data_IF_679964371065
#
_entry.id   IF_679964371065
#
_cell.length_a   1.000
_cell.length_b   1.000
_cell.length_c   1.000
_cell.angle_alpha   90.00
_cell.angle_beta   90.00
_cell.angle_gamma   90.00
#
_symmetry.space_group_name_H-M   'P 1'
#
loop_
_entity.id
_entity.type
_entity.pdbx_description
1 polymer ?
#
# COMPACT_ATOMS: atom_id res chain seq x y z
N UNK A 1 -61.31 66.19 152.17
CA UNK A 1 -62.48 65.89 152.40
C UNK A 1 -62.36 65.98 154.13
N UNK A 2 -61.62 65.89 154.92
CA UNK A 2 -61.42 66.27 156.66
C UNK A 2 -61.81 67.80 156.94
N UNK A 3 -61.21 68.81 156.59
CA UNK A 3 -61.13 70.11 156.32
C UNK A 3 -62.19 70.64 156.39
N UNK A 4 -63.08 70.63 155.21
CA UNK A 4 -64.76 71.12 155.00
C UNK A 4 -65.36 70.45 156.12
N UNK A 5 -65.55 69.75 156.70
CA UNK A 5 -66.60 69.39 157.81
C UNK A 5 -66.09 70.05 159.17
N UNK A 6 -64.69 70.52 159.45
CA UNK A 6 -64.52 70.94 160.38
C UNK A 6 -64.71 72.88 160.49
N UNK A 7 -65.25 73.18 159.47
CA UNK A 7 -65.81 74.43 159.41
C UNK A 7 -67.28 74.73 159.61
N UNK A 8 -67.95 73.53 159.05
CA UNK A 8 -69.49 73.69 159.47
C UNK A 8 -69.92 73.48 161.13
N UNK A 9 -68.55 72.81 162.02
CA UNK A 9 -69.48 72.38 163.52
C UNK A 9 -68.24 73.90 164.15
N UNK A 10 -67.94 75.06 163.51
CA UNK A 10 -67.64 76.10 164.25
C UNK A 10 -67.81 77.46 163.41
N UNK A 11 -68.94 77.83 163.14
CA UNK A 11 -69.58 78.73 162.53
C UNK A 11 -68.45 80.24 162.23
N UNK A 12 -68.17 80.47 164.19
CA UNK A 12 -67.15 81.48 164.07
C UNK A 12 -65.53 80.77 163.42
N UNK A 13 -65.61 80.04 162.83
CA UNK A 13 -64.24 79.92 162.53
C UNK A 13 -64.20 80.21 160.94
N UNK A 14 -65.51 80.20 160.19
CA UNK A 14 -65.93 79.83 158.67
C UNK A 14 -64.91 80.94 158.13
N UNK A 15 -65.02 82.01 158.77
CA UNK A 15 -64.45 83.63 158.43
C UNK A 15 -63.37 83.85 158.97
N UNK A 16 -62.38 82.87 159.07
CA UNK A 16 -61.20 82.95 160.11
C UNK A 16 -60.43 82.54 158.35
N UNK A 17 -59.22 83.79 158.44
CA UNK A 17 -58.27 83.94 157.37
C UNK A 17 -57.39 82.88 157.37
N UNK A 18 -57.14 82.02 158.53
CA UNK A 18 -56.03 81.22 158.59
C UNK A 18 -56.72 79.74 158.07
N UNK A 19 -57.82 79.50 158.33
CA UNK A 19 -58.97 78.33 157.82
C UNK A 19 -59.18 78.67 156.61
N UNK A 20 -59.49 79.35 156.06
CA UNK A 20 -59.69 79.65 154.59
C UNK A 20 -58.11 79.67 153.84
N UNK A 21 -57.88 79.94 154.44
CA UNK A 21 -56.14 79.62 153.41
C UNK A 21 -55.38 78.46 153.69
N UNK A 22 -55.47 77.43 154.93
CA UNK A 22 -55.28 76.32 154.94
C UNK A 22 -56.03 75.16 153.87
N UNK A 23 -57.80 75.45 153.78
CA UNK A 23 -58.37 75.27 152.49
C UNK A 23 -58.28 75.30 151.16
N UNK A 24 -57.81 76.50 150.78
CA UNK A 24 -56.99 76.84 149.67
C UNK A 24 -55.89 76.08 149.42
N UNK A 25 -54.86 75.95 150.30
CA UNK A 25 -53.63 75.60 150.24
C UNK A 25 -53.88 73.45 149.99
N UNK A 26 -54.88 73.44 150.67
CA UNK A 26 -54.91 71.97 150.48
C UNK A 26 -55.81 72.15 149.37
N UNK A 27 -57.01 72.42 149.03
CA UNK A 27 -57.92 72.17 147.65
C UNK A 27 -56.55 72.32 146.58
N UNK A 28 -55.48 73.40 146.39
CA UNK A 28 -54.53 73.70 145.21
C UNK A 28 -53.35 72.34 145.42
N UNK A 29 -53.10 71.35 146.48
CA UNK A 29 -52.23 70.19 146.80
C UNK A 29 -53.40 69.55 145.97
N UNK A 30 -54.28 69.29 146.32
CA UNK A 30 -55.20 68.24 145.95
C UNK A 30 -55.21 68.41 144.09
N UNK A 31 -55.60 69.22 143.67
CA UNK A 31 -55.38 70.01 142.04
C UNK A 31 -53.84 69.50 141.77
N UNK A 32 -53.20 69.37 142.31
CA UNK A 32 -51.97 69.33 142.12
C UNK A 32 -51.75 68.15 141.93
N UNK A 33 -51.61 67.55 142.96
CA UNK A 33 -51.48 65.59 143.01
C UNK A 33 -52.26 65.03 142.10
N UNK A 34 -53.76 65.77 142.09
CA UNK A 34 -54.31 65.28 141.02
C UNK A 34 -53.89 65.83 139.62
N UNK A 35 -53.31 66.43 139.22
CA UNK A 35 -52.54 67.09 137.54
C UNK A 35 -51.44 66.00 137.52
N UNK A 36 -50.44 66.01 138.28
CA UNK A 36 -49.54 64.63 138.75
C UNK A 36 -49.71 63.20 138.19
N UNK A 37 -50.71 62.92 139.24
CA UNK A 37 -51.46 61.36 138.77
C UNK A 37 -51.79 61.58 137.35
N UNK A 38 -52.54 62.83 136.58
CA UNK A 38 -52.80 62.61 135.49
C UNK A 38 -51.57 62.24 134.14
N UNK A 39 -50.64 63.03 134.87
CA UNK A 39 -49.40 63.01 133.66
C UNK A 39 -48.65 62.04 134.30
N UNK A 40 -48.41 61.65 135.19
CA UNK A 40 -47.66 60.26 135.57
C UNK A 40 -48.60 58.80 135.05
N UNK A 41 -50.01 59.23 134.84
CA UNK A 41 -51.14 57.87 133.52
C UNK A 41 -50.43 58.01 132.18
N UNK A 42 -50.22 59.58 132.07
CA UNK A 42 -49.53 60.12 130.98
C UNK A 42 -48.74 59.35 130.40
N UNK A 43 -47.45 59.79 131.12
CA UNK A 43 -46.20 59.17 131.25
C UNK A 43 -46.18 57.85 130.68
N UNK A 44 -47.15 56.79 131.76
CA UNK A 44 -46.91 55.14 132.10
C UNK A 44 -47.95 54.82 130.02
N UNK A 45 -48.61 55.63 129.78
CA UNK A 45 -49.42 55.03 128.76
C UNK A 45 -48.18 55.92 127.38
N UNK A 46 -47.35 57.04 127.45
CA UNK A 46 -46.32 56.98 126.44
C UNK A 46 -45.26 56.35 126.44
N UNK A 47 -45.16 55.56 127.32
CA UNK A 47 -43.71 54.74 127.61
C UNK A 47 -44.44 52.88 127.29
N UNK A 48 -45.43 52.61 127.30
CA UNK A 48 -46.12 51.78 126.49
C UNK A 48 -46.49 51.58 125.23
N UNK A 49 -46.60 53.06 124.54
CA UNK A 49 -46.98 52.97 123.69
C UNK A 49 -45.66 52.96 123.05
N UNK A 50 -44.22 53.77 123.22
CA UNK A 50 -42.81 53.65 122.78
C UNK A 50 -42.76 52.48 122.81
N UNK A 51 -42.90 51.29 123.98
CA UNK A 51 -42.41 49.95 123.78
C UNK A 51 -43.21 49.31 122.32
N UNK A 52 -44.16 49.74 122.32
CA UNK A 52 -44.78 48.68 121.44
C UNK A 52 -44.42 49.34 120.19
N UNK A 53 -44.29 50.44 119.95
CA UNK A 53 -43.03 50.65 118.75
C UNK A 53 -41.66 50.54 118.22
N UNK A 54 -41.31 50.39 119.22
CA UNK A 54 -39.91 49.37 119.06
C UNK A 54 -40.45 48.35 119.31
N UNK A 55 -41.00 47.55 119.63
CA UNK A 55 -41.55 45.90 119.29
C UNK A 55 -41.92 46.08 117.85
N UNK A 56 -42.68 46.72 117.03
CA UNK A 56 -43.43 47.06 116.19
C UNK A 56 -41.57 47.56 114.54
N UNK A 57 -40.98 47.86 115.28
CA UNK A 57 -40.05 48.44 114.33
C UNK A 57 -38.67 46.97 114.68
N UNK A 58 -38.21 46.15 115.38
CA UNK A 58 -37.90 45.03 115.88
C UNK A 58 -38.58 44.61 115.03
N UNK A 59 -39.85 44.26 114.79
CA UNK A 59 -40.48 42.89 113.99
C UNK A 59 -39.85 43.56 112.40
N UNK A 60 -40.11 44.78 112.24
CA UNK A 60 -39.99 45.41 111.22
C UNK A 60 -38.25 45.08 110.34
N UNK A 61 -37.93 45.00 111.16
CA UNK A 61 -35.97 45.12 110.84
C UNK A 61 -35.88 43.44 110.85
N UNK A 62 -36.72 42.65 111.27
CA UNK A 62 -36.68 41.07 110.95
C UNK A 62 -37.10 40.86 109.72
N UNK A 63 -37.96 41.01 109.12
CA UNK A 63 -38.96 41.45 108.04
C UNK A 63 -37.88 41.69 106.85
N UNK A 64 -37.33 42.84 106.95
CA UNK A 64 -36.12 43.38 105.87
C UNK A 64 -34.94 42.13 106.13
N UNK A 65 -34.30 41.56 107.05
CA UNK A 65 -33.30 40.33 106.99
C UNK A 65 -33.98 38.98 106.38
N UNK A 66 -35.21 39.04 106.31
CA UNK A 66 -35.87 37.81 105.59
C UNK A 66 -35.95 38.32 104.14
N UNK A 67 -36.20 39.42 104.02
CA UNK A 67 -36.46 40.07 102.21
C UNK A 67 -35.06 40.36 102.27
N UNK A 68 -34.02 40.30 102.82
CA UNK A 68 -33.05 40.67 101.90
C UNK A 68 -32.05 38.85 101.73
N UNK A 69 -32.38 37.92 102.56
CA UNK A 69 -32.32 36.57 102.47
C UNK A 69 -33.11 36.06 101.68
N UNK A 70 -34.21 36.03 101.24
CA UNK A 70 -35.67 36.03 99.71
C UNK A 70 -34.43 36.64 98.34
N UNK A 71 -34.21 37.86 98.89
CA UNK A 71 -33.49 38.49 97.67
C UNK A 71 -32.00 38.36 97.44
N UNK A 72 -31.20 36.97 98.25
CA UNK A 72 -30.13 36.83 97.92
C UNK A 72 -30.54 35.39 97.28
N UNK A 73 -31.55 34.63 97.66
CA UNK A 73 -31.99 33.40 97.43
C UNK A 73 -32.18 33.67 95.73
N UNK A 74 -33.16 34.51 95.75
CA UNK A 74 -33.62 34.96 94.27
C UNK A 74 -32.30 35.04 93.02
N UNK A 75 -31.54 35.93 94.02
CA UNK A 75 -30.17 36.24 92.91
C UNK A 75 -29.31 35.05 92.57
N UNK A 76 -28.95 33.89 93.62
CA UNK A 76 -28.78 32.87 93.01
C UNK A 76 -29.57 31.69 92.35
N UNK A 77 -30.92 32.00 92.51
CA UNK A 77 -31.56 31.37 91.30
C UNK A 77 -31.33 31.54 90.30
N UNK A 78 -31.34 33.32 89.95
CA UNK A 78 -31.09 34.04 88.56
C UNK A 78 -29.39 33.73 87.84
N UNK A 79 -28.81 33.36 88.70
CA UNK A 79 -27.09 33.18 88.27
C UNK A 79 -27.16 31.65 87.73
N UNK A 80 -28.13 30.91 88.68
CA UNK A 80 -27.97 29.34 87.86
C UNK A 80 -28.87 29.46 86.49
N UNK A 81 -29.90 30.55 86.52
CA UNK A 81 -31.12 30.22 85.43
C UNK A 81 -29.95 30.67 83.99
N UNK A 82 -29.16 31.43 84.15
CA UNK A 82 -28.63 31.80 83.94
C UNK A 82 -27.50 31.00 83.48
N UNK A 83 -26.71 30.18 83.87
CA UNK A 83 -25.68 29.55 83.71
C UNK A 83 -26.71 28.27 82.80
N UNK A 84 -27.60 27.96 83.45
CA UNK A 84 -28.53 27.33 82.41
C UNK A 84 -28.93 27.54 81.12
N UNK A 85 -29.16 28.59 80.85
CA UNK A 85 -29.36 29.38 79.78
C UNK A 85 -28.29 29.07 78.83
N UNK A 86 -27.02 29.16 79.59
CA UNK A 86 -25.74 29.85 78.39
C UNK A 86 -25.43 28.05 78.16
N UNK A 87 -25.48 27.28 78.82
CA UNK A 87 -25.90 25.59 78.49
C UNK A 87 -26.55 25.01 77.56
N UNK A 88 -27.83 25.79 77.33
CA UNK A 88 -28.73 25.28 76.52
C UNK A 88 -28.50 26.07 75.32
N UNK A 89 -27.81 27.36 74.90
CA UNK A 89 -27.53 27.97 73.73
C UNK A 89 -26.47 26.93 73.13
N UNK A 90 -25.37 26.77 74.49
CA UNK A 90 -24.60 25.96 73.85
C UNK A 90 -24.90 24.64 73.10
N UNK A 91 -25.44 23.70 74.01
CA UNK A 91 -26.28 22.74 73.08
C UNK A 91 -27.22 22.86 71.90
N UNK A 92 -27.92 24.28 72.19
CA UNK A 92 -28.73 24.33 70.62
C UNK A 92 -27.41 24.85 69.09
N UNK A 93 -26.71 25.48 69.93
CA UNK A 93 -25.53 25.66 69.05
C UNK A 93 -25.38 24.15 68.06
N UNK A 94 -24.61 23.74 69.30
CA UNK A 94 -23.76 21.81 68.44
C UNK A 94 -25.19 21.21 68.25
N UNK A 95 -26.39 21.00 68.43
CA UNK A 95 -27.00 20.39 67.69
C UNK A 95 -27.58 21.41 66.29
N UNK A 96 -27.57 22.61 66.00
CA UNK A 96 -27.22 23.27 65.18
C UNK A 96 -26.15 22.99 63.82
N UNK A 97 -25.01 22.71 64.14
CA UNK A 97 -23.70 22.05 63.90
C UNK A 97 -23.92 21.01 63.44
N UNK A 98 -24.55 20.05 64.31
CA UNK A 98 -24.74 18.49 63.78
C UNK A 98 -26.15 18.72 62.71
N UNK A 99 -27.44 19.31 62.42
CA UNK A 99 -28.15 19.73 61.58
C UNK A 99 -27.28 20.32 60.75
N UNK A 100 -26.35 21.01 60.17
CA UNK A 100 -26.03 21.79 58.94
C UNK A 100 -24.83 20.52 58.58
N UNK A 101 -24.09 19.81 59.35
CA UNK A 101 -23.49 18.44 58.88
C UNK A 101 -24.00 17.12 58.10
N UNK A 102 -25.57 17.00 59.34
CA UNK A 102 -26.03 15.57 58.57
C UNK A 102 -26.81 16.24 57.39
N UNK A 103 -27.30 17.68 56.95
CA UNK A 103 -27.56 18.22 55.54
C UNK A 103 -26.43 18.02 54.63
N UNK A 104 -25.33 18.56 54.45
CA UNK A 104 -24.31 18.33 54.07
C UNK A 104 -23.95 17.01 54.00
N UNK A 105 -24.01 15.66 54.04
CA UNK A 105 -24.06 14.20 54.24
C UNK A 105 -25.17 14.24 53.39
N UNK A 106 -26.25 14.46 53.67
CA UNK A 106 -27.88 14.12 52.96
C UNK A 106 -27.61 14.54 51.14
N UNK A 107 -27.11 15.80 51.50
CA UNK A 107 -26.87 16.55 49.99
C UNK A 107 -25.81 15.70 48.99
N UNK A 108 -24.74 15.34 50.04
CA UNK A 108 -23.53 14.27 49.48
C UNK A 108 -24.44 12.73 48.63
N UNK A 109 -25.46 12.29 49.99
CA UNK A 109 -25.86 11.18 49.38
C UNK A 109 -26.87 11.34 48.08
N UNK A 110 -27.54 12.46 48.30
CA UNK A 110 -28.22 12.94 46.93
C UNK A 110 -27.35 13.17 45.71
N UNK A 111 -26.57 13.68 45.53
CA UNK A 111 -25.55 13.68 44.78
C UNK A 111 -25.29 12.08 44.28
N UNK A 112 -24.84 11.32 45.02
CA UNK A 112 -24.60 9.79 44.31
C UNK A 112 -25.38 9.55 43.80
N UNK A 113 -26.27 9.48 44.40
CA UNK A 113 -27.55 8.58 43.74
C UNK A 113 -27.87 9.37 42.54
N UNK A 114 -27.97 10.76 42.11
CA UNK A 114 -28.37 11.17 40.91
C UNK A 114 -27.14 10.59 39.79
N UNK A 115 -25.72 10.91 40.49
CA UNK A 115 -24.41 10.18 39.65
C UNK A 115 -24.93 8.21 39.30
N UNK A 116 -25.12 7.44 40.26
CA UNK A 116 -25.67 6.60 40.03
C UNK A 116 -27.08 5.88 39.07
N UNK A 117 -27.70 6.79 39.26
CA UNK A 117 -28.98 7.30 38.71
C UNK A 117 -28.51 7.22 36.67
N UNK A 118 -27.40 8.26 36.72
CA UNK A 118 -26.70 8.85 35.15
C UNK A 118 -25.46 7.29 34.62
N UNK A 119 -25.15 6.57 35.91
CA UNK A 119 -24.17 5.45 35.78
C UNK A 119 -24.92 4.48 35.11
N UNK A 120 -26.58 4.16 35.58
CA UNK A 120 -27.08 3.32 35.60
C UNK A 120 -27.72 3.52 34.10
N UNK A 121 -28.45 4.60 33.46
CA UNK A 121 -28.53 5.23 32.37
C UNK A 121 -28.10 5.05 31.34
N UNK A 122 -26.17 5.18 31.46
CA UNK A 122 -25.39 4.79 30.52
C UNK A 122 -25.23 3.50 30.48
N UNK A 123 -25.41 3.01 31.12
CA UNK A 123 -25.18 1.21 31.45
C UNK A 123 -26.16 0.61 30.74
N UNK A 124 -27.19 1.29 30.70
CA UNK A 124 -28.42 0.71 29.97
C UNK A 124 -29.13 0.93 28.25
N UNK A 125 -27.91 2.05 28.27
CA UNK A 125 -27.63 2.79 26.80
C UNK A 125 -26.68 1.39 26.46
N UNK A 126 -25.53 1.26 26.92
CA UNK A 126 -24.95 0.53 26.28
C UNK A 126 -25.17 -0.88 26.17
N UNK A 127 -26.10 -1.45 27.34
CA UNK A 127 -26.27 -2.44 26.95
C UNK A 127 -27.52 -2.84 25.73
N UNK A 128 -28.78 -1.32 25.39
CA UNK A 128 -28.91 -1.31 23.89
C UNK A 128 -28.26 -1.76 22.76
N UNK A 129 -27.26 -0.74 23.00
CA UNK A 129 -26.19 -0.95 21.60
C UNK A 129 -25.46 -2.42 21.80
N UNK A 130 -25.42 -2.68 22.17
CA UNK A 130 -24.46 -4.32 22.31
C UNK A 130 -25.59 -5.46 21.79
N UNK A 131 -26.71 -5.14 22.19
CA UNK A 131 -27.96 -5.94 21.59
C UNK A 131 -27.70 -5.83 20.21
N UNK A 132 -28.27 -4.32 19.99
CA UNK A 132 -28.28 -4.29 18.34
C UNK A 132 -27.20 -4.75 17.69
N UNK A 133 -26.02 -4.65 18.54
CA UNK A 133 -24.30 -5.48 17.44
C UNK A 133 -24.96 -6.70 17.22
N UNK A 134 -25.40 -7.21 18.28
CA UNK A 134 -25.53 -9.46 18.54
C UNK A 134 -26.51 -9.42 17.82
N UNK A 135 -27.80 -8.35 17.38
CA UNK A 135 -29.03 -8.69 16.30
C UNK A 135 -28.34 -8.97 15.00
N UNK A 136 -27.46 -7.65 14.64
CA UNK A 136 -26.84 -7.27 13.29
C UNK A 136 -25.70 -9.00 13.31
N UNK A 137 -24.85 -9.37 14.29
CA UNK A 137 -24.50 -10.30 13.75
C UNK A 137 -24.87 -11.45 13.69
N UNK A 138 -26.39 -11.82 14.14
CA UNK A 138 -27.13 -13.25 14.29
C UNK A 138 -27.85 -13.12 12.80
N UNK A 139 -27.99 -12.47 12.84
CA UNK A 139 -28.54 -11.57 11.05
C UNK A 139 -27.42 -11.89 9.69
N UNK A 140 -25.48 -11.69 10.26
CA UNK A 140 -25.09 -11.91 9.59
C UNK A 140 -24.63 -13.31 9.01
N UNK A 141 -24.73 -13.90 10.00
CA UNK A 141 -24.53 -15.67 10.49
C UNK A 141 -25.70 -16.15 9.75
N UNK A 142 -27.20 -16.06 9.52
CA UNK A 142 -27.96 -16.35 9.07
C UNK A 142 -27.87 -16.42 7.49
N UNK A 143 -27.20 -15.22 7.00
CA UNK A 143 -26.96 -15.02 5.38
C UNK A 143 -25.63 -15.82 5.18
N UNK A 144 -24.76 -15.99 5.77
CA UNK A 144 -23.26 -16.56 5.67
C UNK A 144 -23.85 -17.71 5.49
N UNK A 145 -24.68 -19.31 6.47
CA UNK A 145 -25.08 -19.72 6.38
C UNK A 145 -25.95 -19.99 5.22
N UNK A 146 -26.66 -18.96 4.90
CA UNK A 146 -27.83 -18.78 3.27
C UNK A 146 -26.54 -19.32 2.07
N UNK A 147 -25.40 -18.40 2.15
CA UNK A 147 -24.28 -19.01 1.35
C UNK A 147 -24.13 -20.12 1.08
N UNK A 148 -23.47 -20.59 2.39
CA UNK A 148 -22.88 -22.38 2.43
C UNK A 148 -23.86 -22.66 1.98
N UNK A 149 -25.14 -22.97 2.88
CA UNK A 149 -26.73 -23.52 1.71
C UNK A 149 -26.22 -23.89 0.15
N UNK A 150 -26.31 -22.86 -0.37
CA UNK A 150 -26.54 -22.71 -1.52
C UNK A 150 -25.13 -22.98 -2.47
N UNK A 151 -24.02 -22.90 -1.58
CA UNK A 151 -23.01 -23.22 -2.38
C UNK A 151 -22.55 -24.46 -2.74
N UNK A 152 -22.91 -25.33 -1.27
CA UNK A 152 -23.07 -26.76 -1.30
C UNK A 152 -24.17 -27.75 -2.41
N UNK A 153 -25.15 -26.88 -2.34
CA UNK A 153 -26.00 -27.36 -3.59
C UNK A 153 -25.73 -27.07 -5.18
N UNK A 154 -24.80 -25.94 -5.23
CA UNK A 154 -24.14 -25.88 -6.31
C UNK A 154 -22.87 -27.15 -6.56
N UNK A 155 -22.54 -27.32 -5.57
CA UNK A 155 -21.29 -28.33 -5.73
C UNK A 155 -22.07 -29.77 -5.67
N UNK A 156 -23.20 -29.82 -4.98
CA UNK A 156 -24.00 -31.32 -5.88
C UNK A 156 -24.46 -31.13 -6.81
N UNK A 157 -24.91 -30.17 -7.31
CA UNK A 157 -25.39 -30.57 -8.57
C UNK A 157 -23.94 -30.61 -9.66
N UNK A 158 -23.18 -30.30 -9.44
CA UNK A 158 -21.67 -30.02 -10.13
C UNK A 158 -21.11 -31.81 -9.98
N UNK A 159 -21.81 -31.67 -8.74
CA UNK A 159 -20.80 -33.33 -8.62
C UNK A 159 -21.84 -34.52 -9.52
N UNK A 160 -22.94 -33.90 -9.27
CA UNK A 160 -24.35 -35.07 -10.14
C UNK A 160 -23.84 -34.62 -11.55
N UNK A 161 -23.63 -33.90 -12.03
CA UNK A 161 -23.68 -33.63 -13.61
C UNK A 161 -21.89 -34.31 -14.41
N UNK A 162 -21.17 -34.42 -13.43
CA UNK A 162 -19.81 -35.03 -13.50
C UNK A 162 -19.59 -36.85 -13.13
N UNK A 163 -21.08 -37.12 -12.39
CA UNK A 163 -21.16 -38.63 -12.89
C UNK A 163 -22.37 -39.09 -13.87
N UNK A 164 -22.79 -37.91 -14.37
CA UNK A 164 -23.30 -38.57 -16.02
C UNK A 164 -22.81 -37.90 -16.89
N UNK A 165 -21.69 -37.08 -16.73
CA UNK A 165 -20.39 -37.31 -17.84
C UNK A 165 -19.58 -37.91 -18.44
N UNK A 166 -19.83 -39.22 -19.03
CA UNK A 166 -19.06 -40.36 -19.62
C UNK A 166 -17.15 -39.48 -20.21
N UNK A 167 -17.17 -38.77 -19.21
CA UNK A 167 -15.82 -38.32 -19.44
C UNK A 167 -14.49 -38.03 -18.93
N UNK A 168 -13.91 -38.91 -18.89
CA UNK A 168 -12.67 -38.95 -18.56
C UNK A 168 -11.26 -38.27 -19.34
N UNK A 169 -12.47 -38.20 -20.53
CA UNK A 169 -11.63 -37.42 -21.52
C UNK A 169 -11.84 -36.14 -22.29
N UNK A 170 -12.86 -35.58 -21.62
CA UNK A 170 -13.10 -34.32 -22.14
C UNK A 170 -13.67 -33.58 -20.98
N UNK A 171 -12.92 -32.03 -20.84
CA UNK A 171 -12.51 -31.31 -19.83
C UNK A 171 -14.58 -30.86 -20.00
N UNK A 172 -15.14 -30.49 -18.76
CA UNK A 172 -16.29 -30.26 -18.65
C UNK A 172 -16.15 -29.08 -18.28
N UNK A 173 -17.65 -28.26 -18.49
CA UNK A 173 -17.40 -26.77 -18.72
C UNK A 173 -18.73 -26.76 -18.65
N UNK A 174 -19.22 -25.89 -17.26
CA UNK A 174 -20.83 -25.93 -16.77
C UNK A 174 -21.69 -24.94 -18.13
N UNK A 175 -22.80 -25.12 -18.34
CA UNK A 175 -23.28 -24.17 -18.85
C UNK A 175 -23.54 -22.82 -18.31
N UNK A 176 -23.57 -22.91 -17.16
CA UNK A 176 -23.36 -21.17 -16.69
C UNK A 176 -22.45 -20.35 -17.42
N UNK A 177 -21.03 -21.05 -17.27
CA UNK A 177 -19.78 -20.35 -17.49
C UNK A 177 -19.77 -20.08 -19.02
N UNK A 178 -20.44 -21.21 -19.74
CA UNK A 178 -20.35 -21.00 -21.15
C UNK A 178 -21.25 -19.87 -21.81
N UNK A 179 -22.26 -19.47 -21.14
CA UNK A 179 -23.41 -18.48 -21.23
C UNK A 179 -22.25 -17.10 -20.41
N UNK A 180 -21.28 -16.98 -19.75
CA UNK A 180 -21.03 -16.32 -18.64
C UNK A 180 -20.08 -15.61 -19.82
N UNK A 181 -20.46 -13.68 -19.43
CA UNK A 181 -19.67 -12.49 -20.54
C UNK A 181 -18.34 -12.84 -20.34
N UNK A 182 -17.59 -13.23 -19.34
CA UNK A 182 -16.08 -13.44 -19.88
C UNK A 182 -15.85 -14.53 -20.33
N UNK A 183 -16.98 -15.45 -20.55
CA UNK A 183 -16.42 -16.02 -21.09
C UNK A 183 -16.75 -16.33 -22.61
N UNK A 184 -18.33 -15.40 -22.80
CA UNK A 184 -17.82 -14.59 -24.63
C UNK A 184 -17.29 -14.17 -25.17
N UNK A 185 -16.50 -13.10 -23.98
CA UNK A 185 -15.30 -12.15 -24.24
C UNK A 185 -14.06 -12.75 -24.80
N UNK A 186 -13.85 -14.11 -24.51
CA UNK A 186 -12.70 -14.76 -24.46
C UNK A 186 -12.74 -15.75 -25.76
N UNK A 187 -14.26 -16.16 -25.59
CA UNK A 187 -14.41 -16.60 -27.45
C UNK A 187 -14.34 -15.68 -28.62
N UNK A 188 -14.74 -14.68 -28.32
CA UNK A 188 -14.85 -13.49 -29.30
C UNK A 188 -13.22 -12.91 -29.60
N UNK A 189 -12.46 -13.14 -28.79
CA UNK A 189 -11.51 -12.88 -28.67
C UNK A 189 -10.19 -14.04 -29.25
N UNK A 190 -10.78 -15.18 -29.17
CA UNK A 190 -9.34 -16.54 -29.45
C UNK A 190 -10.70 -16.69 -31.16
N UNK A 191 -11.52 -16.55 -30.93
CA UNK A 191 -12.36 -17.50 -31.99
C UNK A 191 -13.13 -16.41 -33.35
N UNK A 192 -13.41 -16.73 -34.49
CA UNK A 192 -13.97 -15.73 -35.54
C UNK A 192 -15.80 -15.54 -34.86
N UNK A 193 -16.28 -14.88 -35.32
CA UNK A 193 -17.77 -14.67 -35.08
C UNK A 193 -18.81 -15.44 -35.11
N UNK A 194 -18.49 -15.98 -36.42
CA UNK A 194 -19.64 -17.42 -36.87
C UNK A 194 -18.73 -18.88 -35.98
N UNK A 195 -17.83 -19.12 -35.36
CA UNK A 195 -17.19 -20.04 -34.27
C UNK A 195 -16.70 -20.95 -35.10
N UNK A 196 -16.05 -20.70 -36.64
CA UNK A 196 -15.68 -21.94 -37.51
C UNK A 196 -14.06 -21.93 -37.51
N UNK A 197 -13.40 -20.46 -36.81
CA UNK A 197 -12.26 -20.52 -37.20
C UNK A 197 -11.74 -20.21 -35.41
N UNK A 198 -10.60 -20.74 -34.59
CA UNK A 198 -9.68 -20.60 -33.49
C UNK A 198 -8.33 -20.33 -34.32
N UNK A 199 -8.24 -19.77 -32.90
CA UNK A 199 -6.62 -19.16 -33.05
C UNK A 199 -6.33 -19.12 -31.81
N UNK A 200 -5.25 -19.64 -31.44
CA UNK A 200 -4.13 -20.44 -30.69
C UNK A 200 -2.91 -19.09 -30.96
N UNK A 201 -2.72 -18.71 -29.67
CA UNK A 201 -1.51 -17.60 -29.78
C UNK A 201 -0.36 -19.05 -28.86
N UNK A 202 0.42 -18.90 -30.13
CA UNK A 202 2.31 -19.90 -29.51
C UNK A 202 3.18 -18.86 -29.53
N UNK A 203 3.40 -18.81 -27.93
CA UNK A 203 5.26 -17.47 -27.97
C UNK A 203 6.14 -18.72 -27.64
N UNK A 204 7.36 -18.24 -28.41
CA UNK A 204 8.37 -19.53 -28.55
C UNK A 204 8.93 -18.40 -27.60
N UNK A 205 10.03 -19.71 -26.89
CA UNK A 205 10.82 -18.94 -25.40
C UNK A 205 12.38 -18.59 -26.44
N UNK A 206 12.54 -18.81 -27.34
CA UNK A 206 13.96 -18.39 -28.51
C UNK A 206 13.05 -16.93 -29.79
N UNK A 207 14.23 -16.22 -29.94
CA UNK A 207 13.74 -14.88 -30.42
C UNK A 207 13.30 -15.83 -32.19
N UNK A 208 12.18 -14.76 -32.82
CA UNK A 208 11.55 -15.28 -33.57
C UNK A 208 11.89 -15.07 -35.13
N UNK A 209 13.07 -14.14 -34.83
CA UNK A 209 14.16 -14.33 -36.03
C UNK A 209 15.35 -15.04 -36.11
N UNK A 210 15.45 -15.95 -35.33
CA UNK A 210 17.03 -16.56 -35.06
C UNK A 210 16.66 -18.17 -36.05
N UNK A 211 17.63 -19.00 -36.39
CA UNK A 211 17.24 -19.83 -37.33
C UNK A 211 16.90 -21.15 -36.06
N UNK A 212 17.07 -21.04 -34.80
CA UNK A 212 16.76 -21.32 -33.97
C UNK A 212 15.46 -21.79 -33.46
N UNK A 213 14.61 -20.35 -34.14
CA UNK A 213 12.75 -20.85 -34.07
C UNK A 213 12.59 -21.74 -35.39
N UNK A 214 13.21 -21.63 -36.00
CA UNK A 214 12.74 -22.43 -37.45
C UNK A 214 12.29 -23.86 -37.43
N UNK A 215 12.83 -24.67 -37.35
CA UNK A 215 12.59 -26.21 -36.72
C UNK A 215 11.57 -26.43 -35.86
N UNK A 216 11.42 -25.17 -34.67
CA UNK A 216 10.35 -25.13 -34.25
C UNK A 216 8.89 -25.61 -34.92
N UNK A 217 8.77 -24.32 -35.82
CA UNK A 217 7.30 -24.22 -36.73
C UNK A 217 6.95 -25.73 -36.95
N UNK A 218 8.39 -26.34 -37.84
CA UNK A 218 8.42 -27.50 -38.80
C UNK A 218 7.56 -28.35 -37.49
N UNK A 219 7.83 -28.84 -36.50
CA UNK A 219 7.50 -29.48 -35.60
C UNK A 219 6.55 -29.08 -35.23
N UNK A 220 6.07 -28.09 -34.84
CA UNK A 220 4.38 -27.99 -34.75
C UNK A 220 3.88 -28.17 -35.55
N UNK A 221 3.85 -27.75 -37.01
CA UNK A 221 3.14 -28.58 -38.00
C UNK A 221 2.77 -29.81 -38.23
N UNK A 222 4.16 -30.75 -38.30
CA UNK A 222 4.04 -32.06 -38.11
C UNK A 222 3.29 -32.50 -37.05
N UNK A 223 3.01 -31.67 -35.61
CA UNK A 223 2.58 -32.51 -34.38
C UNK A 223 1.36 -32.27 -34.95
N UNK A 224 0.86 -30.83 -35.62
CA UNK A 224 -0.44 -30.18 -35.68
C UNK A 224 -1.18 -31.86 -36.54
N UNK A 225 -0.58 -32.14 -38.01
CA UNK A 225 -0.61 -32.50 -38.85
C UNK A 225 -0.87 -34.14 -38.10
N UNK A 226 -0.31 -34.12 -37.17
CA UNK A 226 -0.19 -35.99 -36.74
C UNK A 226 -1.75 -36.15 -35.82
N UNK A 227 -1.73 -35.11 -34.79
CA UNK A 227 -2.82 -35.05 -33.44
C UNK A 227 -4.16 -35.00 -34.01
N UNK A 228 -4.43 -34.08 -34.68
CA UNK A 228 -5.62 -33.53 -35.43
C UNK A 228 -6.43 -34.77 -36.14
N UNK A 229 -5.47 -35.81 -36.79
CA UNK A 229 -6.12 -36.59 -37.81
C UNK A 229 -7.11 -37.62 -36.63
N UNK A 230 -6.49 -38.35 -35.28
CA UNK A 230 -7.26 -38.69 -34.49
C UNK A 230 -8.19 -38.07 -33.63
N UNK A 231 -8.95 -36.81 -33.82
CA UNK A 231 -9.85 -36.31 -33.28
C UNK A 231 -11.11 -35.80 -33.99
N UNK A 232 -11.67 -35.24 -33.98
CA UNK A 232 -13.50 -34.58 -33.86
C UNK A 232 -12.75 -33.65 -35.14
N UNK A 233 -11.49 -33.04 -35.25
CA UNK A 233 -11.26 -31.73 -35.69
C UNK A 233 -10.25 -32.87 -36.95
N UNK A 234 -10.26 -33.85 -37.74
CA UNK A 234 -9.75 -34.42 -38.58
C UNK A 234 -10.01 -33.46 -40.14
N UNK A 235 -10.86 -32.90 -40.06
CA UNK A 235 -11.55 -32.41 -41.36
C UNK A 235 -11.06 -30.84 -41.14
N UNK A 236 -10.35 -29.89 -40.16
CA UNK A 236 -9.65 -28.86 -39.91
C UNK A 236 -8.69 -28.74 -40.73
N UNK A 237 -8.56 -27.30 -41.73
CA UNK A 237 -7.77 -26.98 -42.11
C UNK A 237 -7.01 -25.95 -41.38
N UNK A 238 -5.89 -26.43 -40.79
CA UNK A 238 -4.48 -25.67 -40.26
C UNK A 238 -3.89 -24.93 -40.77
N UNK A 239 -3.34 -23.78 -40.05
CA UNK A 239 -2.61 -22.92 -40.99
C UNK A 239 -1.79 -22.09 -39.68
N UNK A 240 -0.43 -21.90 -39.86
CA UNK A 240 0.44 -21.18 -38.90
C UNK A 240 0.86 -20.26 -39.15
N UNK A 241 0.62 -18.96 -39.03
CA UNK A 241 0.89 -17.74 -38.87
C UNK A 241 2.09 -17.37 -38.18
N UNK A 242 2.50 -15.80 -38.35
CA UNK A 242 3.58 -15.02 -37.48
C UNK A 242 4.98 -14.97 -38.14
N UNK A 243 6.02 -14.29 -37.82
CA UNK A 243 7.16 -14.34 -38.34
C UNK A 243 8.20 -15.07 -38.55
N UNK A 244 8.07 -16.22 -36.77
CA UNK A 244 9.25 -17.44 -37.70
C UNK A 244 8.08 -18.01 -38.99
N UNK A 245 7.35 -18.20 -38.70
CA UNK A 245 6.37 -19.15 -40.14
C UNK A 245 6.58 -18.66 -41.40
N UNK A 246 6.72 -16.89 -41.61
CA UNK A 246 7.47 -16.33 -42.85
C UNK A 246 8.58 -16.74 -43.11
N UNK A 247 9.15 -16.73 -41.86
CA UNK A 247 10.45 -16.90 -42.59
C UNK A 247 10.96 -18.51 -42.68
N UNK A 248 10.54 -19.84 -42.42
CA UNK A 248 9.95 -20.18 -42.94
C UNK A 248 10.00 -21.00 -44.30
N UNK A 249 8.89 -20.20 -44.41
CA UNK A 249 8.51 -20.08 -46.00
C UNK A 249 9.18 -19.79 -46.55
N UNK A 250 9.71 -18.18 -46.53
CA UNK A 250 10.66 -17.99 -47.52
C UNK A 250 11.96 -18.39 -47.57
N UNK A 251 12.31 -19.05 -46.58
CA UNK A 251 13.87 -20.19 -46.81
C UNK A 251 13.65 -20.96 -47.56
N UNK A 252 12.76 -21.82 -48.07
CA UNK A 252 11.55 -22.84 -48.40
C UNK A 252 12.26 -22.41 -49.90
N UNK A 253 10.97 -21.33 -50.05
CA UNK A 253 10.74 -20.93 -51.08
C UNK A 253 12.56 -20.60 -51.94
N UNK A 254 12.95 -19.66 -51.31
CA UNK A 254 14.42 -18.88 -51.73
C UNK A 254 15.53 -20.09 -51.71
N UNK A 255 15.51 -21.02 -51.30
CA UNK A 255 16.61 -22.34 -51.44
C UNK A 255 16.30 -22.70 -52.68
N UNK A 256 15.34 -23.18 -53.19
CA UNK A 256 15.37 -23.79 -54.33
C UNK A 256 15.34 -23.07 -55.57
N UNK A 257 14.67 -21.68 -55.42
CA UNK A 257 14.88 -20.32 -56.46
C UNK A 257 16.31 -20.28 -56.85
N UNK A 258 17.10 -20.03 -55.93
CA UNK A 258 18.62 -19.66 -55.54
C UNK A 258 19.39 -20.52 -56.16
N UNK A 259 19.15 -21.92 -56.54
CA UNK A 259 20.13 -22.90 -56.59
C UNK A 259 19.71 -23.05 -58.19
N UNK A 260 18.51 -23.00 -58.80
CA UNK A 260 18.10 -22.63 -59.89
C UNK A 260 18.18 -21.50 -60.52
N UNK A 261 18.44 -20.61 -60.18
CA UNK A 261 18.45 -19.42 -60.59
C UNK A 261 20.77 -19.13 -60.61
N UNK A 262 21.22 -19.67 -59.79
CA UNK A 262 22.44 -19.62 -59.89
C UNK A 262 23.26 -21.01 -60.92
N UNK A 263 22.44 -22.08 -60.95
CA UNK A 263 22.55 -23.11 -61.95
C UNK A 263 22.98 -22.27 -63.99
N UNK A 264 21.37 -21.56 -63.97
CA UNK A 264 20.97 -20.87 -65.02
C UNK A 264 22.04 -19.59 -65.07
N UNK A 265 23.06 -18.97 -64.30
CA UNK A 265 23.19 -17.98 -64.29
C UNK A 265 25.11 -18.48 -64.64
N UNK A 266 25.64 -18.95 -63.35
CA UNK A 266 26.34 -20.18 -63.84
C UNK A 266 26.81 -20.47 -65.21
N UNK A 267 25.98 -21.14 -65.96
CA UNK A 267 25.87 -21.70 -68.00
C UNK A 267 25.72 -20.92 -68.16
N UNK A 268 25.27 -19.52 -67.92
CA UNK A 268 25.26 -18.73 -69.48
C UNK A 268 26.63 -18.11 -69.33
N UNK A 269 27.22 -17.65 -68.04
CA UNK A 269 28.76 -17.47 -68.28
C UNK A 269 29.64 -18.49 -68.15
N UNK A 270 29.79 -19.25 -68.10
CA UNK A 270 30.24 -20.15 -68.69
C UNK A 270 30.56 -20.56 -69.99
N UNK A 271 29.35 -20.09 -71.23
CA UNK A 271 29.30 -19.78 -72.31
C UNK A 271 29.85 -18.63 -72.89
N UNK A 272 29.67 -17.96 -71.84
CA UNK A 272 30.42 -16.40 -72.33
C UNK A 272 31.96 -16.54 -72.23
N UNK A 273 32.49 -17.14 -71.21
CA UNK A 273 33.70 -17.35 -70.84
C UNK A 273 34.01 -18.61 -71.64
N UNK A 274 33.36 -19.53 -72.42
CA UNK A 274 33.84 -20.04 -73.14
C UNK A 274 34.41 -19.88 -74.51
N UNK A 275 33.65 -18.86 -74.86
CA UNK A 275 33.57 -18.29 -76.00
C UNK A 275 35.08 -17.20 -75.91
N UNK A 276 35.54 -16.45 -74.73
CA UNK A 276 36.54 -15.56 -74.52
C UNK A 276 37.68 -16.64 -74.26
N UNK A 277 37.69 -17.69 -73.50
CA UNK A 277 38.75 -18.39 -72.96
C UNK A 277 39.37 -19.30 -74.41
N UNK A 278 38.71 -19.68 -75.24
CA UNK A 278 38.54 -20.59 -76.31
C UNK A 278 38.75 -21.99 -75.62
N UNK A 279 38.57 -22.02 -74.51
CA UNK A 279 39.37 -23.33 -74.09
C UNK A 279 38.41 -23.46 -72.31
N UNK A 280 37.48 -24.82 -72.76
CA UNK A 280 36.62 -25.36 -71.66
C UNK A 280 37.06 -25.41 -70.37
N UNK A 281 38.15 -26.22 -70.20
CA UNK A 281 39.23 -26.34 -68.93
C UNK A 281 39.85 -24.89 -68.28
N UNK A 282 39.95 -24.08 -69.11
CA UNK A 282 40.37 -22.61 -68.99
C UNK A 282 38.79 -22.09 -68.52
N UNK A 283 37.98 -22.41 -68.54
CA UNK A 283 36.46 -21.44 -68.25
C UNK A 283 36.02 -22.38 -66.55
N UNK A 284 36.56 -23.30 -66.98
CA UNK A 284 35.90 -24.50 -65.36
C UNK A 284 36.92 -23.79 -64.58
N UNK A 285 38.47 -23.69 -64.78
CA UNK A 285 38.91 -23.36 -63.66
C UNK A 285 38.93 -21.36 -63.16
N UNK A 286 38.40 -20.71 -64.08
CA UNK A 286 37.92 -19.93 -63.61
C UNK A 286 36.35 -19.61 -63.15
N UNK A 287 35.99 -20.39 -63.14
CA UNK A 287 34.24 -20.46 -62.69
C UNK A 287 34.58 -20.97 -61.31
N UNK A 288 35.71 -22.27 -61.35
CA UNK A 288 36.04 -22.78 -60.00
C UNK A 288 36.48 -21.73 -58.82
N UNK A 289 37.28 -21.14 -59.15
CA UNK A 289 38.17 -19.79 -58.77
C UNK A 289 37.03 -18.75 -58.45
N UNK A 290 36.22 -18.50 -58.94
CA UNK A 290 34.91 -17.23 -58.57
C UNK A 290 34.50 -18.01 -57.49
N UNK A 291 33.91 -19.40 -57.79
CA UNK A 291 33.34 -20.02 -56.53
C UNK A 291 33.61 -20.19 -55.10
N UNK A 292 35.30 -20.54 -55.66
CA UNK A 292 36.15 -20.91 -54.12
C UNK A 292 36.35 -19.56 -53.60
N UNK A 293 36.68 -18.44 -54.37
CA UNK A 293 36.44 -16.88 -53.63
C UNK A 293 35.17 -16.73 -53.00
N UNK A 294 34.12 -17.09 -53.68
CA UNK A 294 32.73 -16.92 -52.96
C UNK A 294 32.16 -17.55 -51.23
N UNK A 295 32.64 -18.49 -51.99
CA UNK A 295 32.46 -19.69 -51.01
C UNK A 295 33.04 -19.28 -49.71
N UNK A 296 34.46 -18.90 -49.90
CA UNK A 296 35.55 -18.64 -49.26
C UNK A 296 35.26 -16.82 -48.49
N UNK A 297 34.94 -16.32 -48.88
CA UNK A 297 34.21 -14.79 -48.49
C UNK A 297 32.90 -14.82 -48.06
N UNK A 298 31.71 -16.05 -48.27
CA UNK A 298 30.81 -16.21 -47.35
C UNK A 298 31.31 -16.30 -45.93
N UNK A 299 32.31 -17.19 -45.64
CA UNK A 299 32.66 -17.45 -44.34
C UNK A 299 33.99 -16.53 -43.72
N UNK A 300 34.50 -16.07 -44.39
CA UNK A 300 34.97 -15.37 -43.82
C UNK A 300 34.34 -13.93 -43.68
N UNK A 301 33.22 -13.44 -43.90
CA UNK A 301 32.29 -12.57 -43.63
C UNK A 301 31.17 -12.61 -42.81
N UNK A 302 30.64 -14.04 -42.43
CA UNK A 302 30.08 -14.87 -41.57
C UNK A 302 30.66 -14.70 -40.16
N UNK A 303 31.65 -14.55 -40.14
CA UNK A 303 32.92 -14.32 -39.05
C UNK A 303 33.49 -12.90 -38.90
N UNK A 304 33.31 -12.34 -39.66
CA UNK A 304 33.30 -11.00 -39.21
C UNK A 304 31.84 -10.65 -38.70
N UNK A 305 30.25 -10.80 -39.53
CA UNK A 305 29.49 -10.53 -38.95
C UNK A 305 29.16 -11.27 -37.63
N UNK A 306 29.82 -12.12 -36.90
CA UNK A 306 29.78 -12.93 -35.63
C UNK A 306 30.56 -11.83 -34.85
N UNK A 307 31.46 -11.72 -34.85
CA UNK A 307 32.54 -10.46 -34.09
C UNK A 307 32.69 -9.40 -34.07
N UNK A 308 32.02 -8.73 -35.09
CA UNK A 308 31.87 -7.25 -35.44
C UNK A 308 30.27 -6.64 -35.53
N UNK A 309 29.49 -7.26 -36.10
CA UNK A 309 28.45 -7.16 -35.48
C UNK A 309 27.36 -7.90 -34.67
N UNK A 310 27.91 -8.83 -34.10
CA UNK A 310 27.76 -9.41 -33.04
C UNK A 310 26.15 -9.95 -33.55
N UNK A 311 26.27 -10.57 -34.74
CA UNK A 311 25.24 -11.45 -35.24
C UNK A 311 25.48 -13.02 -35.66
N UNK A 312 25.20 -14.03 -35.18
CA UNK A 312 25.41 -15.28 -35.64
C UNK A 312 25.42 -15.72 -36.87
N UNK A 313 24.86 -15.15 -37.63
CA UNK A 313 24.57 -15.54 -38.65
C UNK A 313 24.58 -14.29 -40.18
N UNK A 314 24.56 -14.90 -41.23
CA UNK A 314 24.31 -14.04 -42.71
C UNK A 314 22.78 -13.82 -42.64
N UNK A 315 21.91 -12.67 -43.20
CA UNK A 315 20.84 -13.09 -43.67
C UNK A 315 20.47 -14.04 -44.56
N UNK A 316 19.23 -14.62 -44.92
CA UNK A 316 19.25 -15.23 -45.90
C UNK A 316 19.60 -15.28 -47.19
N UNK A 317 19.03 -13.65 -47.54
CA UNK A 317 19.55 -13.23 -49.23
C UNK A 317 20.84 -12.87 -49.18
N UNK A 318 21.92 -12.42 -48.84
CA UNK A 318 22.80 -12.42 -48.36
C UNK A 318 23.73 -13.45 -49.43
N UNK A 319 23.89 -14.06 -49.29
CA UNK A 319 24.09 -15.44 -50.20
C UNK A 319 24.16 -14.48 -51.80
N UNK A 320 22.67 -15.07 -52.08
CA UNK A 320 22.16 -14.32 -53.30
C UNK A 320 22.61 -13.29 -53.78
N UNK A 321 22.55 -12.35 -52.87
CA UNK A 321 22.95 -11.04 -53.66
C UNK A 321 24.62 -10.82 -53.75
N UNK A 322 25.11 -11.13 -52.74
CA UNK A 322 26.68 -11.38 -52.88
C UNK A 322 27.50 -12.52 -53.90
N UNK A 323 26.59 -13.18 -54.40
CA UNK A 323 26.91 -14.15 -55.71
C UNK A 323 26.68 -13.20 -56.83
N UNK A 324 25.39 -12.85 -56.87
CA UNK A 324 25.14 -11.94 -58.49
C UNK A 324 26.41 -11.36 -58.58
N UNK A 325 26.73 -10.23 -57.35
CA UNK A 325 27.65 -9.42 -57.58
C UNK A 325 28.69 -9.79 -57.49
N UNK A 326 29.33 -10.29 -57.14
CA UNK A 326 30.96 -11.47 -57.31
C UNK A 326 30.81 -12.10 -58.44
N UNK A 327 30.09 -12.93 -59.06
CA UNK A 327 30.18 -13.36 -60.17
C UNK A 327 30.27 -12.49 -61.28
N UNK A 328 29.33 -11.36 -61.19
CA UNK A 328 29.32 -10.27 -62.15
C UNK A 328 30.96 -9.65 -62.41
N UNK A 329 31.28 -9.16 -61.36
CA UNK A 329 32.44 -8.42 -61.13
C UNK A 329 33.74 -9.05 -61.11
N UNK A 330 33.59 -10.60 -60.89
CA UNK A 330 34.74 -10.84 -60.85
C UNK A 330 34.66 -11.83 -62.58
N UNK A 331 33.78 -12.17 -63.62
CA UNK A 331 34.19 -12.59 -64.66
C UNK A 331 34.94 -11.41 -65.51
N UNK A 332 34.09 -10.25 -64.67
CA UNK A 332 34.67 -8.94 -66.25
C UNK A 332 36.55 -8.90 -65.71
N UNK A 333 37.14 -9.32 -64.39
CA UNK A 333 37.95 -9.71 -63.97
C UNK A 333 38.90 -10.35 -64.41
N UNK A 334 38.27 -11.34 -65.21
CA UNK A 334 38.82 -12.72 -65.48
C UNK A 334 38.76 -12.59 -67.16
N UNK A 335 38.04 -12.09 -67.29
CA UNK A 335 37.61 -11.73 -68.79
C UNK A 335 38.91 -10.79 -69.44
N UNK A 336 38.93 -9.75 -68.35
CA UNK A 336 40.36 -8.68 -68.74
C UNK A 336 41.98 -9.61 -68.61
N UNK A 337 42.00 -10.28 -67.86
CA UNK A 337 43.18 -11.05 -67.82
C UNK A 337 43.63 -12.29 -68.75
N UNK A 338 42.08 -12.64 -69.37
CA UNK A 338 42.19 -13.71 -70.37
C UNK A 338 42.37 -13.07 -71.72
N UNK A 339 41.54 -11.85 -71.83
CA UNK A 339 41.90 -11.11 -72.91
C UNK A 339 43.69 -10.70 -73.35
N UNK A 340 44.07 -10.45 -72.08
CA UNK A 340 45.47 -9.92 -72.17
C UNK A 340 46.21 -11.77 -72.27
N UNK A 341 45.82 -12.80 -71.96
CA UNK A 341 46.50 -13.63 -71.87
C UNK A 341 45.90 -14.59 -73.50
N UNK A 342 45.52 -14.05 -73.99
CA UNK A 342 44.93 -14.54 -75.56
C UNK A 342 45.90 -12.99 -76.48
N UNK A 343 46.49 -12.31 -76.04
CA UNK A 343 47.23 -11.42 -76.74
C UNK A 343 49.07 -11.68 -76.45
N UNK A 344 49.59 -12.32 -75.59
CA UNK A 344 50.45 -12.49 -75.06
C UNK A 344 50.99 -13.43 -76.08
N UNK A 345 52.14 -13.84 -76.71
CA UNK A 345 52.89 -14.92 -76.95
C UNK A 345 53.56 -15.56 -75.90
N UNK A 346 54.06 -17.20 -75.95
CA UNK A 346 54.50 -18.05 -75.16
C UNK A 346 54.00 -18.83 -74.61
N UNK A 347 54.37 -19.48 -73.75
CA UNK A 347 53.72 -21.19 -73.38
C UNK A 347 52.33 -20.18 -72.32
N UNK A 348 51.61 -21.30 -71.91
CA UNK A 348 50.57 -20.78 -71.21
C UNK A 348 51.20 -20.49 -69.42
N UNK A 349 51.93 -21.03 -69.11
CA UNK A 349 53.08 -20.12 -67.53
C UNK A 349 53.12 -18.71 -67.61
N UNK A 350 53.97 -18.48 -68.87
CA UNK A 350 54.73 -17.46 -69.03
C UNK A 350 53.06 -16.23 -69.57
N UNK A 351 52.60 -16.43 -70.40
CA UNK A 351 51.22 -15.84 -71.04
C UNK A 351 50.74 -15.41 -69.30
N UNK A 352 49.88 -15.88 -68.54
CA UNK A 352 49.43 -15.87 -67.51
C UNK A 352 50.05 -15.33 -66.75
N UNK A 353 51.30 -15.41 -66.42
CA UNK A 353 51.98 -14.32 -65.27
C UNK A 353 52.21 -13.04 -66.22
N UNK A 354 52.35 -12.75 -67.40
CA UNK A 354 52.44 -11.96 -68.40
C UNK A 354 51.39 -10.97 -68.41
N UNK A 355 50.55 -11.72 -68.90
CA UNK A 355 48.87 -10.60 -68.41
C UNK A 355 48.59 -10.44 -67.02
N UNK A 356 49.00 -11.03 -66.23
CA UNK A 356 48.58 -11.29 -64.66
C UNK A 356 49.54 -9.74 -64.38
N UNK A 357 50.55 -9.73 -64.60
CA UNK A 357 51.89 -8.55 -64.29
C UNK A 357 50.72 -7.48 -64.95
N UNK A 358 50.66 -6.81 -66.32
CA UNK A 358 50.25 -6.12 -66.97
C UNK A 358 48.57 -5.93 -66.49
N UNK A 359 47.92 -6.59 -66.02
CA UNK A 359 46.41 -6.17 -66.05
C UNK A 359 46.20 -6.42 -64.35
N UNK A 360 47.28 -6.97 -63.44
CA UNK A 360 47.19 -6.98 -62.38
C UNK A 360 46.76 -5.09 -61.56
N UNK A 361 47.20 -4.48 -61.86
CA UNK A 361 47.43 -3.65 -61.67
C UNK A 361 46.69 -2.64 -61.72
N UNK A 362 45.65 -2.56 -63.05
CA UNK A 362 44.29 -2.60 -63.63
C UNK A 362 43.34 -2.64 -62.28
N UNK A 363 43.24 -4.16 -62.29
CA UNK A 363 42.11 -4.95 -61.88
C UNK A 363 42.50 -4.65 -59.99
N UNK A 364 43.53 -4.37 -59.56
CA UNK A 364 43.93 -4.40 -58.29
C UNK A 364 43.53 -2.61 -58.12
N UNK A 365 43.34 -1.76 -58.76
CA UNK A 365 42.50 -0.67 -58.81
C UNK A 365 41.52 -0.45 -58.84
N UNK A 366 40.82 -1.43 -59.45
CA UNK A 366 39.37 -1.24 -60.27
C UNK A 366 38.56 -1.97 -58.77
N UNK A 367 39.40 -3.28 -58.28
CA UNK A 367 38.76 -3.69 -56.81
C UNK A 367 39.29 -2.90 -55.57
N UNK A 368 40.09 -2.11 -55.54
CA UNK A 368 40.18 -1.05 -54.61
C UNK A 368 39.16 0.24 -54.58
N UNK A 369 38.98 1.20 -55.77
CA UNK A 369 37.84 1.29 -55.63
C UNK A 369 36.40 0.75 -55.59
N UNK A 370 35.95 -0.34 -55.82
CA UNK A 370 34.71 -0.84 -55.96
C UNK A 370 34.35 -1.55 -54.44
N UNK A 371 35.57 -2.17 -53.65
CA UNK A 371 35.68 -2.30 -52.28
C UNK A 371 34.83 -0.75 -51.68
N UNK A 372 35.90 0.08 -52.16
CA UNK A 372 35.55 1.41 -51.23
C UNK A 372 33.92 1.73 -51.53
N UNK A 373 33.41 1.62 -52.45
CA UNK A 373 32.39 1.70 -52.84
C UNK A 373 30.93 0.86 -52.27
N UNK A 374 30.95 -0.74 -51.87
CA UNK A 374 30.86 -1.12 -51.03
C UNK A 374 30.61 -0.81 -49.54
N UNK A 375 31.65 -0.67 -49.22
CA UNK A 375 32.30 0.02 -47.75
C UNK A 375 31.79 1.16 -47.54
N UNK A 376 30.72 2.02 -48.23
CA UNK A 376 30.16 2.93 -48.07
C UNK A 376 28.87 2.62 -47.81
N UNK A 377 28.25 1.10 -47.63
CA UNK A 377 26.78 0.56 -47.51
C UNK A 377 27.08 0.90 -46.15
N UNK A 378 28.36 0.14 -45.58
CA UNK A 378 28.49 0.14 -43.78
C UNK A 378 27.48 0.93 -42.92
N UNK A 379 27.48 2.66 -43.40
CA UNK A 379 27.50 3.37 -42.41
C UNK A 379 25.36 3.60 -43.27
N UNK A 380 24.94 2.30 -43.71
CA UNK A 380 23.57 2.78 -44.27
C UNK A 380 22.82 2.26 -43.05
N UNK A 381 22.85 1.31 -41.70
CA UNK A 381 22.04 1.22 -40.57
C UNK A 381 21.37 0.08 -41.41
N UNK A 382 21.27 -0.36 -42.62
CA UNK A 382 20.70 -1.48 -43.05
C UNK A 382 21.68 -3.11 -43.01
N UNK A 383 21.40 -4.00 -42.30
CA UNK A 383 22.00 -5.43 -41.88
C UNK A 383 22.37 -5.87 -43.23
N UNK A 384 21.64 -6.13 -43.68
CA UNK A 384 21.72 -7.01 -45.13
C UNK A 384 22.56 -6.12 -46.18
N UNK A 385 22.39 -4.46 -45.90
CA UNK A 385 23.42 -3.86 -46.96
C UNK A 385 25.08 -3.94 -46.52
N UNK A 386 24.75 -4.20 -45.39
CA UNK A 386 26.63 -4.02 -44.71
C UNK A 386 26.64 -5.54 -44.67
N UNK A 387 26.08 -6.23 -44.79
CA UNK A 387 26.48 -7.92 -44.82
C UNK A 387 27.11 -8.34 -46.21
N UNK A 388 26.22 -7.75 -47.08
CA UNK A 388 26.89 -8.06 -48.74
C UNK A 388 27.64 -7.37 -49.36
N UNK A 389 28.03 -5.59 -48.65
CA UNK A 389 28.88 -5.10 -48.76
C UNK A 389 30.79 -6.23 -47.89
N UNK A 390 30.12 -6.75 -46.97
CA UNK A 390 31.37 -7.33 -46.15
C UNK A 390 31.62 -8.41 -47.29
N UNK A 391 30.52 -9.42 -47.78
CA UNK A 391 30.92 -10.93 -48.50
C UNK A 391 31.28 -9.99 -49.79
N UNK A 392 30.97 -8.81 -50.77
CA UNK A 392 31.52 -8.61 -51.70
C UNK A 392 32.97 -7.94 -51.40
N UNK A 393 32.90 -6.97 -50.57
CA UNK A 393 34.44 -6.35 -50.63
C UNK A 393 35.56 -7.27 -50.08
N UNK A 394 35.11 -8.42 -49.59
CA UNK A 394 36.52 -9.57 -48.77
C UNK A 394 36.21 -10.87 -50.59
N UNK A 395 35.59 -10.56 -50.88
CA UNK A 395 35.47 -11.67 -52.36
C UNK A 395 36.24 -10.74 -53.58
N UNK A 396 36.56 -9.35 -53.55
CA UNK A 396 37.08 -8.58 -54.60
C UNK A 396 38.77 -8.60 -54.53
N UNK A 397 38.66 -8.69 -52.44
CA UNK A 397 40.13 -8.51 -51.93
C UNK A 397 40.79 -9.42 -52.53
N UNK A 398 39.74 -10.72 -52.03
CA UNK A 398 40.27 -12.22 -52.56
C UNK A 398 40.83 -12.87 -54.08
N UNK A 399 39.91 -11.98 -54.97
CA UNK A 399 40.03 -11.96 -56.13
C UNK A 399 41.58 -11.23 -56.87
N UNK A 400 41.10 -10.36 -56.31
CA UNK A 400 42.81 -9.27 -56.70
C UNK A 400 43.95 -9.82 -55.86
N UNK A 401 43.96 -9.96 -54.68
CA UNK A 401 45.14 -10.08 -54.17
C UNK A 401 45.71 -12.07 -53.99
N UNK A 402 44.59 -12.75 -54.08
CA UNK A 402 44.67 -14.18 -54.44
C UNK A 402 44.76 -14.68 -55.55
N UNK A 403 43.47 -14.96 -56.36
CA UNK A 403 43.21 -15.72 -57.45
C UNK A 403 43.86 -15.15 -58.69
N UNK A 404 43.80 -14.14 -58.92
CA UNK A 404 44.03 -13.57 -60.31
C UNK A 404 45.93 -13.42 -59.93
N UNK A 405 46.82 -13.19 -59.16
CA UNK A 405 47.90 -13.50 -58.93
C UNK A 405 48.73 -14.79 -58.79
N UNK A 406 48.00 -15.07 -58.00
CA UNK A 406 48.59 -16.15 -57.45
C UNK A 406 47.33 -18.11 -57.75
N UNK A 407 46.40 -17.94 -57.85
CA UNK A 407 45.23 -19.44 -58.11
C UNK A 407 45.57 -20.05 -59.51
N UNK A 408 45.26 -18.55 -60.72
CA UNK A 408 44.78 -18.72 -61.33
C UNK A 408 46.05 -18.97 -62.40
N UNK A 409 47.26 -18.64 -62.04
CA UNK A 409 48.53 -18.61 -62.92
C UNK A 409 48.99 -20.24 -62.46
N UNK A 410 48.31 -20.60 -61.12
CA UNK A 410 48.93 -22.12 -60.51
C UNK A 410 48.04 -23.07 -61.28
N UNK A 411 46.65 -22.87 -61.71
CA UNK A 411 45.40 -23.76 -62.26
C UNK A 411 45.94 -23.88 -63.37
N UNK A 412 46.27 -22.83 -64.49
CA UNK A 412 46.86 -22.92 -65.56
C UNK A 412 47.89 -23.51 -65.96
N UNK A 413 49.02 -23.18 -64.94
CA UNK A 413 50.39 -24.09 -65.19
C UNK A 413 49.81 -25.38 -65.49
N UNK A 414 49.41 -26.10 -63.88
CA UNK A 414 48.84 -27.33 -64.14
C UNK A 414 48.27 -28.01 -65.36
N UNK A 415 47.53 -27.31 -65.89
CA UNK A 415 46.45 -27.73 -67.41
C UNK A 415 47.78 -28.02 -68.39
N UNK A 416 48.79 -26.90 -68.33
CA UNK A 416 49.41 -27.38 -69.57
C UNK A 416 51.06 -27.99 -69.20
N UNK A 417 50.78 -28.67 -68.24
CA UNK A 417 51.56 -29.57 -67.77
C UNK A 417 51.26 -31.21 -68.41
N UNK A 418 49.41 -31.03 -67.68
CA UNK A 418 48.84 -32.10 -68.22
C UNK A 418 48.56 -32.67 -69.22
N UNK A 419 48.38 -31.07 -69.91
CA UNK A 419 48.41 -31.55 -71.59
C UNK A 419 49.52 -31.57 -72.80
N UNK A 420 50.73 -31.68 -71.70
CA UNK A 420 52.06 -31.84 -72.54
C UNK A 420 52.52 -33.20 -72.02
N UNK A 421 52.13 -33.64 -71.31
CA UNK A 421 52.26 -35.17 -70.52
C UNK A 421 51.18 -36.03 -71.05
N UNK A 422 49.92 -35.40 -71.84
CA UNK A 422 49.15 -36.38 -72.35
C UNK A 422 49.46 -36.96 -74.08
N UNK A 423 49.91 -35.42 -74.60
CA UNK A 423 51.07 -35.63 -76.07
C UNK A 423 52.04 -36.00 -75.64
N UNK A 424 52.84 -36.37 -74.69
CA UNK A 424 53.91 -37.51 -74.75
C UNK A 424 53.64 -38.72 -74.73
N UNK A 425 52.52 -39.04 -73.88
CA UNK A 425 52.12 -40.13 -73.41
C UNK A 425 51.67 -40.61 -75.13
N UNK A 426 50.72 -40.32 -76.24
CA UNK A 426 50.37 -40.29 -77.38
C UNK A 426 51.78 -40.93 -78.36
N UNK A 427 52.65 -39.50 -78.39
CA UNK A 427 53.78 -39.94 -78.65
C UNK A 427 54.65 -41.13 -78.30
N UNK A 428 54.30 -41.73 -77.72
CA UNK A 428 55.39 -42.93 -77.13
C UNK A 428 55.04 -44.16 -77.14
N UNK A 429 53.36 -43.85 -78.21
CA UNK A 429 53.25 -45.29 -79.03
C UNK A 429 52.96 -45.26 -80.01
#
# INVERSE_FOLDING_TARGET
>A
MLMTNFVQTKPELANDSNIQQTIGIAKEAQKQLNVLSKELNQLATQHKAAMSSFKEANQSLLKVDNGLKEMNNGINKLQKGAADLKNGLNEGSAGSKQIANKSAELQSGLTKINDGQGQLLTGLKDLQEKMGQLQSGLSKSTEGLGKVSNGLHDAQKYLGELNESKSSEKFYIPKEVLEGEDFQKALNTYMSQDRKIAKMIIILDVNPYSKEAMPIIQEINKTIEGTVKGTELKDAKTAIGGTTARNVDLKEVTGQDFLRTATIMLFGIAIVLMVITRSLLNTIFIIGSLLLAYFASLGISEQISAHVLHVESLSWNVPFFSFIMIVALGVDYSIFVMMRYNEVEGDSVTKIITASRHIGGVVLSAALILVGTFAALIPSGVLTLIQVASVVGVALLLLALIVMPILLPALMGLTSKLKSYKEKIINTK
#
